data_IF_789271869039
#
_entry.id   IF_789271869039
#
_cell.length_a   1.000
_cell.length_b   1.000
_cell.length_c   1.000
_cell.angle_alpha   90.00
_cell.angle_beta   90.00
_cell.angle_gamma   90.00
#
_symmetry.space_group_name_H-M   'P 1'
#
loop_
_entity.id
_entity.type
_entity.pdbx_description
1 polymer ?
#
# COMPACT_ATOMS: atom_id res chain seq x y z
N UNK A 1 -24.82 -37.46 -48.39
CA UNK A 1 -23.42 -37.22 -47.06
C UNK A 1 -22.98 -36.45 -47.43
N UNK A 2 -23.36 -35.20 -46.81
CA UNK A 2 -22.72 -33.84 -46.54
C UNK A 2 -21.93 -33.62 -44.99
N UNK A 3 -20.98 -33.16 -45.42
CA UNK A 3 -20.20 -33.11 -44.07
C UNK A 3 -19.93 -31.81 -44.22
N UNK A 4 -20.21 -31.11 -42.83
CA UNK A 4 -20.33 -29.78 -42.33
C UNK A 4 -18.66 -29.41 -41.47
N UNK A 5 -18.09 -28.62 -41.89
CA UNK A 5 -16.86 -28.26 -40.26
C UNK A 5 -17.15 -27.61 -39.85
N UNK A 6 -17.25 -28.63 -38.66
CA UNK A 6 -17.57 -27.52 -36.78
C UNK A 6 -15.89 -26.92 -36.95
N UNK A 7 -16.33 -25.60 -37.13
CA UNK A 7 -15.12 -24.29 -36.63
C UNK A 7 -15.33 -24.19 -35.18
N UNK A 8 -14.84 -24.05 -34.54
CA UNK A 8 -14.47 -24.21 -33.03
C UNK A 8 -13.78 -22.13 -32.98
N UNK A 9 -15.05 -21.32 -32.94
CA UNK A 9 -14.26 -20.07 -33.07
C UNK A 9 -13.91 -20.00 -31.33
N UNK A 10 -12.63 -19.89 -31.79
CA UNK A 10 -11.77 -19.15 -30.61
C UNK A 10 -12.49 -17.63 -30.68
N UNK A 11 -13.18 -17.06 -29.18
CA UNK A 11 -13.47 -15.82 -28.88
C UNK A 11 -12.35 -15.40 -28.76
N UNK A 12 -11.74 -14.16 -29.44
CA UNK A 12 -10.30 -13.59 -29.55
C UNK A 12 -10.17 -13.09 -27.81
N UNK A 13 -9.57 -13.20 -26.97
CA UNK A 13 -9.54 -11.76 -25.97
C UNK A 13 -8.61 -10.79 -26.72
N UNK A 14 -9.32 -9.86 -27.58
CA UNK A 14 -8.60 -8.86 -27.76
C UNK A 14 -8.99 -7.67 -26.65
N UNK A 15 -8.76 -7.56 -25.32
CA UNK A 15 -8.41 -6.67 -24.62
C UNK A 15 -7.18 -5.70 -24.90
N UNK A 16 -6.97 -4.77 -25.65
CA UNK A 16 -6.03 -3.56 -25.30
C UNK A 16 -5.37 -3.67 -23.91
N UNK A 17 -4.39 -2.75 -23.40
CA UNK A 17 -3.72 -2.95 -21.83
C UNK A 17 -5.15 -2.17 -21.46
N UNK A 18 -5.41 -2.25 -20.55
CA UNK A 18 -6.40 -2.03 -20.13
C UNK A 18 -6.42 -0.14 -19.06
N UNK A 19 -6.92 0.41 -19.61
CA UNK A 19 -6.73 2.30 -19.18
C UNK A 19 -7.79 2.03 -18.27
N UNK A 20 -7.16 2.88 -17.09
CA UNK A 20 -7.21 2.95 -15.97
C UNK A 20 -8.69 4.58 -16.42
N UNK A 21 -9.32 4.30 -15.37
CA UNK A 21 -10.51 6.00 -15.39
C UNK A 21 -9.18 6.74 -14.37
N UNK A 22 -9.50 7.96 -14.52
CA UNK A 22 -8.80 9.22 -13.79
C UNK A 22 -8.37 9.37 -12.33
N UNK A 23 -9.52 8.76 -11.98
CA UNK A 23 -9.86 8.60 -10.26
C UNK A 23 -8.59 7.42 -10.07
N UNK A 24 -8.81 6.65 -10.66
CA UNK A 24 -7.87 5.38 -10.32
C UNK A 24 -6.65 5.48 -10.78
N UNK A 25 -6.07 6.09 -11.97
CA UNK A 25 -4.46 6.68 -12.11
C UNK A 25 -4.19 7.56 -11.59
N UNK A 26 -4.76 8.13 -10.78
CA UNK A 26 -4.41 9.16 -9.49
C UNK A 26 -4.04 8.39 -8.40
N UNK A 27 -4.53 7.38 -7.86
CA UNK A 27 -4.32 6.63 -7.07
C UNK A 27 -2.82 6.04 -7.56
N UNK A 28 -2.72 5.41 -8.68
CA UNK A 28 -2.01 4.48 -8.79
C UNK A 28 -0.51 5.81 -9.19
N UNK A 29 -0.74 6.99 -9.75
CA UNK A 29 0.25 7.67 -9.24
C UNK A 29 0.83 8.16 -7.89
N UNK A 30 0.41 8.21 -7.04
CA UNK A 30 0.91 8.12 -5.36
C UNK A 30 1.81 7.11 -5.13
N UNK A 31 1.90 6.37 -5.99
CA UNK A 31 2.84 4.74 -5.77
C UNK A 31 4.40 5.11 -5.86
N UNK A 32 4.52 6.03 -6.94
CA UNK A 32 5.91 6.10 -7.11
C UNK A 32 7.02 6.71 -5.84
N UNK A 33 6.03 8.12 -5.48
CA UNK A 33 7.24 8.44 -4.56
C UNK A 33 6.89 7.75 -3.10
N UNK A 34 5.64 7.18 -2.79
CA UNK A 34 5.47 6.27 -1.65
C UNK A 34 6.04 5.01 -1.55
N UNK A 35 6.35 4.37 -2.88
CA UNK A 35 7.98 2.99 -2.98
C UNK A 35 9.08 3.75 -3.03
N UNK A 36 9.36 4.76 -3.31
CA UNK A 36 11.21 5.32 -2.93
C UNK A 36 11.25 5.64 -1.30
N UNK A 37 9.95 6.38 -0.79
CA UNK A 37 10.49 5.97 0.74
C UNK A 37 10.48 4.96 1.34
N UNK A 38 9.61 4.04 0.36
CA UNK A 38 9.46 2.45 1.48
C UNK A 38 10.86 1.64 1.05
N UNK A 39 11.44 2.18 0.02
CA UNK A 39 12.88 1.63 -0.40
C UNK A 39 14.03 1.92 0.79
N UNK A 40 14.37 3.41 1.09
CA UNK A 40 14.72 4.39 1.93
C UNK A 40 14.44 3.92 3.17
N UNK A 41 13.53 3.44 3.57
CA UNK A 41 12.90 3.43 5.07
C UNK A 41 13.42 1.78 5.22
N UNK A 42 13.41 1.44 4.42
CA UNK A 42 12.97 -0.50 4.60
C UNK A 42 14.50 -0.72 4.41
N UNK A 43 15.29 -0.07 3.71
CA UNK A 43 17.06 -0.24 4.16
C UNK A 43 17.77 0.49 5.04
N UNK A 44 16.96 1.96 5.03
CA UNK A 44 17.82 1.99 6.81
C UNK A 44 17.50 1.32 7.76
N UNK A 45 16.64 0.60 7.90
CA UNK A 45 15.86 -0.56 9.11
C UNK A 45 16.53 -1.33 9.00
N UNK A 46 16.39 -1.80 7.92
CA UNK A 46 17.46 -2.82 8.05
C UNK A 46 19.06 -2.89 8.33
N UNK A 47 19.74 -1.71 8.17
CA UNK A 47 20.83 -1.42 8.61
C UNK A 47 21.12 -1.19 10.19
N UNK A 48 20.36 -0.66 10.62
CA UNK A 48 20.38 -0.76 12.41
C UNK A 48 20.68 -1.97 13.36
N UNK A 49 21.74 -1.59 13.96
CA UNK A 49 22.36 -2.66 14.79
C UNK A 49 23.13 -3.70 14.40
N UNK A 50 23.02 -3.82 12.84
CA UNK A 50 24.38 -4.11 11.99
C UNK A 50 25.73 -4.20 11.95
N UNK A 51 25.94 -2.95 12.59
CA UNK A 51 27.49 -1.81 12.32
C UNK A 51 28.29 -2.20 13.81
N UNK A 52 28.81 -3.34 14.17
CA UNK A 52 29.48 -3.70 15.35
C UNK A 52 30.14 -2.18 16.02
N UNK A 53 30.88 -1.43 15.12
CA UNK A 53 31.63 0.06 15.69
C UNK A 53 30.57 0.79 16.46
N UNK A 54 29.35 0.92 16.19
CA UNK A 54 28.09 1.88 17.13
C UNK A 54 27.19 0.81 18.51
N UNK A 55 27.62 1.64 19.40
CA UNK A 55 27.34 1.28 20.81
C UNK A 55 26.35 1.55 20.80
N UNK A 56 25.63 3.08 20.74
CA UNK A 56 24.63 3.81 20.64
C UNK A 56 23.85 3.60 19.37
N UNK A 57 22.89 3.03 19.45
CA UNK A 57 21.70 3.43 18.18
C UNK A 57 20.29 4.58 17.80
N UNK A 58 20.70 5.28 19.41
CA UNK A 58 19.30 6.22 19.49
C UNK A 58 19.70 7.27 18.20
N UNK A 59 20.75 7.87 17.68
CA UNK A 59 21.01 9.14 16.72
C UNK A 59 20.34 8.19 15.38
N UNK A 60 20.93 6.92 14.96
CA UNK A 60 20.21 6.27 13.69
C UNK A 60 18.24 6.22 13.91
N UNK A 61 17.88 5.69 15.02
CA UNK A 61 16.81 5.58 15.25
C UNK A 61 15.90 6.46 14.86
N UNK A 62 16.25 7.99 15.64
CA UNK A 62 15.80 9.17 15.72
C UNK A 62 15.86 9.72 14.23
N UNK A 63 16.44 9.21 12.87
CA UNK A 63 16.99 9.32 11.66
C UNK A 63 15.86 8.71 10.87
N UNK A 64 15.57 7.49 11.62
CA UNK A 64 14.03 6.99 10.98
C UNK A 64 13.53 7.37 11.40
N UNK A 65 12.95 7.69 12.34
CA UNK A 65 11.83 8.11 12.80
C UNK A 65 11.21 9.33 12.31
N UNK A 66 11.95 10.40 11.90
CA UNK A 66 11.80 11.29 11.42
C UNK A 66 11.40 11.22 9.60
N UNK A 67 12.00 10.42 9.45
CA UNK A 67 11.46 9.90 7.64
C UNK A 67 10.30 9.30 7.74
N UNK A 68 10.49 8.18 8.87
CA UNK A 68 9.00 7.88 8.72
C UNK A 68 7.70 8.70 9.26
N UNK A 69 8.01 9.34 9.85
CA UNK A 69 6.90 10.90 10.07
C UNK A 69 5.92 11.42 8.64
N UNK A 70 7.24 11.60 8.44
CA UNK A 70 7.09 11.81 6.70
C UNK A 70 6.52 10.84 5.94
N UNK A 71 6.32 9.91 5.50
CA UNK A 71 6.16 8.74 4.59
C UNK A 71 4.35 8.37 5.42
N UNK A 72 4.62 8.41 6.92
CA UNK A 72 3.01 8.08 7.52
C UNK A 72 1.73 8.98 6.89
N UNK A 73 2.71 10.23 7.10
CA UNK A 73 1.68 11.59 6.52
C UNK A 73 1.20 11.49 5.23
N UNK A 74 1.99 10.87 4.51
CA UNK A 74 1.99 10.80 2.61
C UNK A 74 0.79 9.79 2.62
N UNK A 75 1.12 8.47 3.49
CA UNK A 75 0.82 7.05 3.40
C UNK A 75 -0.75 7.53 3.80
N UNK A 76 -1.14 8.07 4.76
CA UNK A 76 -2.59 8.28 5.40
C UNK A 76 -3.33 9.17 4.55
N UNK A 77 -3.04 9.68 3.74
CA UNK A 77 -3.75 10.61 2.63
C UNK A 77 -4.23 9.75 1.44
N UNK A 78 -3.25 9.05 1.14
CA UNK A 78 -3.57 7.39 0.31
C UNK A 78 -4.39 6.54 0.87
N UNK A 79 -4.24 5.97 1.81
CA UNK A 79 -5.09 4.94 2.32
C UNK A 79 -6.37 5.69 2.48
N UNK A 80 -6.39 7.02 3.20
CA UNK A 80 -7.97 7.64 3.31
C UNK A 80 -8.57 7.95 1.92
N UNK A 81 -7.86 8.30 0.67
CA UNK A 81 -8.65 8.35 -0.51
C UNK A 81 -9.40 6.72 -0.85
N UNK A 82 -8.59 6.06 -0.40
CA UNK A 82 -9.23 4.62 -0.56
C UNK A 82 -10.25 3.96 -0.06
N UNK A 83 -10.00 4.61 1.56
CA UNK A 83 -11.08 3.70 2.62
C UNK A 83 -12.41 4.87 2.40
N UNK A 84 -12.12 6.11 2.25
CA UNK A 84 -13.37 6.64 2.39
C UNK A 84 -14.17 7.13 0.41
N UNK A 85 -13.26 6.29 -0.02
CA UNK A 85 -13.88 6.94 -1.25
C UNK A 85 -13.70 5.76 -2.94
N UNK A 86 -13.01 4.78 -2.80
CA UNK A 86 -12.93 3.70 -3.70
C UNK A 86 -13.57 2.15 -2.89
N UNK A 87 -13.02 2.00 -1.75
CA UNK A 87 -13.64 1.12 -1.32
C UNK A 87 -15.18 1.19 -0.79
N UNK A 88 -15.57 2.41 -0.43
CA UNK A 88 -17.08 2.28 -0.74
C UNK A 88 -17.83 2.14 -1.85
N UNK A 89 -17.37 2.60 -3.05
CA UNK A 89 -18.11 2.56 -4.07
C UNK A 89 -17.55 1.18 -4.80
N UNK A 90 -16.85 0.45 -4.84
CA UNK A 90 -16.34 -1.15 -4.72
C UNK A 90 -17.30 -1.56 -4.07
N UNK A 91 -17.33 -1.66 -2.89
CA UNK A 91 -18.09 -2.41 -1.75
C UNK A 91 -19.66 -2.47 -2.13
N UNK A 92 -20.44 -1.27 -3.15
CA UNK A 92 -21.69 -1.07 -3.84
C UNK A 92 -21.78 -2.79 -4.47
N UNK A 93 -20.93 -3.32 -5.26
CA UNK A 93 -20.65 -4.33 -6.02
C UNK A 93 -20.34 -5.68 -5.59
N UNK A 94 -19.16 -5.97 -5.08
CA UNK A 94 -18.82 -7.00 -4.34
C UNK A 94 -18.58 -7.19 -3.00
N UNK A 95 -19.80 -6.19 -2.17
CA UNK A 95 -19.55 -6.49 -0.51
C UNK A 95 -18.25 -5.93 0.03
N UNK A 96 -18.41 -5.51 1.27
CA UNK A 96 -17.08 -5.16 1.84
C UNK A 96 -16.13 -6.24 2.88
N UNK A 97 -17.17 -7.13 3.73
CA UNK A 97 -16.80 -7.90 4.51
C UNK A 97 -16.05 -9.53 4.43
N UNK A 98 -15.85 -9.77 3.10
CA UNK A 98 -15.42 -10.74 2.47
C UNK A 98 -14.78 -10.45 1.24
N UNK A 99 -13.33 -10.69 0.96
CA UNK A 99 -12.98 -10.95 -0.21
C UNK A 99 -11.94 -9.61 -0.58
N UNK A 100 -11.41 -9.01 -1.74
CA UNK A 100 -10.32 -8.48 -1.57
C UNK A 100 -10.80 -7.08 -0.73
N UNK A 101 -11.78 -6.25 -0.33
CA UNK A 101 -11.78 -5.24 0.18
C UNK A 101 -11.14 -5.40 1.43
N UNK A 102 -11.97 -6.33 2.49
CA UNK A 102 -11.42 -6.98 3.45
C UNK A 102 -9.98 -7.06 3.69
N UNK A 103 -9.38 -8.08 2.39
CA UNK A 103 -7.95 -7.71 2.61
C UNK A 103 -6.86 -7.03 2.58
N UNK A 104 -7.60 -5.75 2.04
CA UNK A 104 -7.01 -4.43 1.72
C UNK A 104 -7.20 -3.73 3.51
N UNK A 105 -8.35 -3.54 3.58
CA UNK A 105 -8.59 -3.00 5.19
C UNK A 105 -7.60 -3.46 5.82
N UNK A 106 -7.37 -5.01 6.44
CA UNK A 106 -6.59 -5.77 7.25
C UNK A 106 -5.35 -5.27 7.22
N UNK A 107 -4.55 -5.32 5.46
CA UNK A 107 -3.15 -5.13 5.40
C UNK A 107 -2.79 -3.42 5.65
N UNK A 108 -3.75 -2.54 5.26
CA UNK A 108 -3.72 -1.03 6.20
C UNK A 108 -3.71 -0.99 7.76
N UNK A 109 -4.58 -1.46 8.04
CA UNK A 109 -4.27 -2.00 10.22
C UNK A 109 -2.96 -2.57 10.37
N UNK A 110 -2.91 -3.34 9.79
CA UNK A 110 -1.57 -4.04 9.89
C UNK A 110 -0.55 -2.89 9.82
N UNK A 111 -0.29 -2.96 8.96
CA UNK A 111 0.71 -1.66 8.37
C UNK A 111 0.76 -0.40 9.59
N UNK A 112 -0.43 -0.01 9.52
CA UNK A 112 -0.68 1.08 10.60
C UNK A 112 -0.42 1.28 12.01
N UNK A 113 -0.69 -0.16 12.72
CA UNK A 113 -0.21 -1.06 14.25
C UNK A 113 0.91 -0.79 14.08
N UNK A 114 1.90 -1.19 12.85
CA UNK A 114 3.73 -1.20 13.35
C UNK A 114 3.72 -0.19 13.29
N UNK A 115 3.80 0.87 12.69
CA UNK A 115 4.18 2.36 12.71
C UNK A 115 4.07 2.84 13.47
N UNK A 116 2.71 3.04 13.94
CA UNK A 116 2.11 3.64 15.39
C UNK A 116 3.01 2.64 16.40
N UNK A 117 3.32 1.57 16.77
CA UNK A 117 3.86 0.96 17.64
C UNK A 117 5.43 1.16 17.81
N UNK A 118 5.96 1.16 16.57
CA UNK A 118 7.58 2.37 16.42
C UNK A 118 7.36 3.53 16.98
N UNK A 119 6.40 4.41 16.52
CA UNK A 119 6.31 5.44 17.31
C UNK A 119 6.13 5.81 18.84
N UNK A 120 5.25 5.01 18.98
CA UNK A 120 5.33 4.83 20.85
C UNK A 120 6.07 3.96 21.44
N UNK A 121 6.92 3.38 20.88
CA UNK A 121 8.19 2.80 21.15
C UNK A 121 9.32 3.97 21.23
N UNK A 122 9.30 4.62 20.50
CA UNK A 122 10.42 5.99 20.33
C UNK A 122 10.09 7.13 21.23
N UNK A 123 8.88 7.12 21.89
CA UNK A 123 8.31 8.53 22.35
C UNK A 123 8.79 7.57 23.70
N UNK A 124 8.73 6.39 24.28
CA UNK A 124 9.35 5.92 25.37
C UNK A 124 10.91 5.66 26.19
N UNK A 125 11.52 5.84 24.73
CA UNK A 125 13.06 5.36 24.88
C UNK A 125 13.72 6.26 25.87
N UNK A 126 14.67 5.77 26.77
CA UNK A 126 15.39 6.63 27.49
C UNK A 126 17.32 5.95 27.46
N UNK A 127 18.09 7.08 27.51
CA UNK A 127 19.23 6.01 26.99
C UNK A 127 20.12 5.49 26.31
N UNK A 128 20.55 5.04 26.38
CA UNK A 128 21.42 4.33 25.36
C UNK A 128 21.15 2.88 24.73
N UNK A 129 20.63 2.78 23.20
CA UNK A 129 20.34 1.46 22.59
C UNK A 129 21.41 0.86 21.98
N UNK A 130 21.41 -0.13 22.46
CA UNK A 130 22.06 -1.46 22.06
C UNK A 130 21.61 -2.23 20.84
N UNK A 131 22.37 -2.66 19.93
CA UNK A 131 22.37 -3.02 18.83
C UNK A 131 21.11 -4.33 18.74
N UNK A 132 21.23 -4.98 19.75
CA UNK A 132 19.69 -5.96 19.66
C UNK A 132 18.02 -5.27 19.28
N UNK A 133 18.20 -4.60 20.48
CA UNK A 133 17.01 -3.77 21.11
C UNK A 133 16.54 -2.76 19.69
N UNK A 134 18.08 -2.03 19.29
CA UNK A 134 17.66 -1.01 18.27
C UNK A 134 17.32 -1.84 16.80
N UNK A 135 17.75 -3.12 16.86
CA UNK A 135 16.73 -4.57 15.74
C UNK A 135 15.21 -4.43 15.44
N UNK A 136 15.12 -4.90 16.96
CA UNK A 136 13.65 -5.09 17.15
C UNK A 136 12.99 -3.81 16.96
N UNK A 137 13.30 -2.83 17.63
CA UNK A 137 12.72 -1.31 16.58
C UNK A 137 12.33 -0.90 15.40
N UNK A 138 13.79 -1.07 14.86
CA UNK A 138 13.73 -1.19 13.46
C UNK A 138 12.95 -2.38 12.69
N UNK A 139 12.58 -3.32 13.00
CA UNK A 139 11.94 -4.40 12.53
C UNK A 139 10.70 -3.91 12.42
N UNK A 140 10.01 -3.33 13.08
CA UNK A 140 8.46 -2.88 12.75
C UNK A 140 8.51 -1.88 11.65
N UNK A 141 9.34 -1.60 11.29
CA UNK A 141 9.30 -0.37 10.20
C UNK A 141 9.82 -1.57 9.34
N UNK A 142 10.36 -2.42 8.88
CA UNK A 142 10.86 -3.32 8.18
C UNK A 142 9.80 -3.84 7.32
N UNK A 143 9.11 -4.43 8.52
CA UNK A 143 8.03 -5.51 8.75
C UNK A 143 6.83 -4.70 7.99
N UNK A 144 6.36 -3.43 8.54
CA UNK A 144 5.35 -2.79 7.89
C UNK A 144 5.52 -2.56 6.40
N UNK A 145 6.71 -1.94 5.77
CA UNK A 145 6.90 -1.75 4.31
C UNK A 145 6.99 -2.61 3.69
N UNK A 146 7.04 -4.06 4.16
CA UNK A 146 7.37 -5.41 3.31
C UNK A 146 5.72 -5.75 3.34
N UNK A 147 4.39 -5.36 3.81
CA UNK A 147 3.33 -5.31 3.93
C UNK A 147 3.11 -4.79 2.68
N UNK A 148 3.23 -3.64 2.69
CA UNK A 148 2.87 -2.09 1.75
C UNK A 148 3.63 -2.26 0.62
N UNK A 149 4.50 -3.23 0.23
CA UNK A 149 4.74 -3.33 -0.83
C UNK A 149 3.77 -4.33 -1.85
N UNK A 150 3.62 -5.74 -0.92
CA UNK A 150 2.83 -6.23 -1.54
C UNK A 150 1.60 -5.77 -1.50
N UNK A 151 0.69 -4.79 -0.47
CA UNK A 151 -0.88 -4.39 -0.74
C UNK A 151 -0.55 -3.57 -2.31
N UNK A 152 0.51 -2.49 -2.12
CA UNK A 152 0.40 -2.00 -3.93
C UNK A 152 0.38 -2.33 -5.01
N UNK A 153 1.56 -4.09 -4.64
CA UNK A 153 1.55 -4.69 -6.25
C UNK A 153 -0.12 -5.33 -6.52
N UNK A 154 -1.37 -5.61 -4.86
CA UNK A 154 -2.30 -6.19 -5.03
C UNK A 154 -3.45 -5.18 -5.59
N UNK A 155 -2.82 -3.81 -5.46
CA UNK A 155 -4.10 -2.68 -5.87
C UNK A 155 -3.68 -2.53 -7.40
N UNK A 156 -2.45 -2.21 -8.05
CA UNK A 156 -2.15 -1.99 -9.08
C UNK A 156 -2.27 -3.52 -10.21
N UNK A 157 -2.64 -4.34 -9.61
CA UNK A 157 -2.77 -5.67 -10.48
C UNK A 157 -3.97 -6.08 -10.30
N UNK A 158 -4.58 -5.78 -8.87
CA UNK A 158 -5.77 -6.93 -9.01
C UNK A 158 -6.94 -5.81 -8.69
N UNK A 159 -6.64 -4.54 -7.67
CA UNK A 159 -8.11 -4.25 -7.32
C UNK A 159 -8.27 -2.98 -8.06
N UNK A 160 -7.18 -1.85 -8.41
CA UNK A 160 -7.74 -1.06 -9.79
C UNK A 160 -8.12 -1.62 -11.29
N UNK A 161 -7.50 -2.57 -11.43
CA UNK A 161 -8.26 -3.24 -12.91
C UNK A 161 -9.77 -4.04 -12.47
N UNK A 162 -9.85 -4.44 -11.16
CA UNK A 162 -10.93 -4.77 -11.09
C UNK A 162 -12.20 -3.56 -10.72
N UNK A 163 -11.71 -2.71 -10.21
CA UNK A 163 -12.20 -1.04 -9.77
C UNK A 163 -12.61 -0.71 -11.32
N UNK A 164 -11.99 -1.25 -11.87
CA UNK A 164 -12.08 -0.22 -13.75
C UNK A 164 -12.84 -0.94 -14.47
N UNK A 165 -13.49 -2.12 -13.95
CA UNK A 165 -14.57 -2.85 -14.77
C UNK A 165 -15.75 -3.00 -14.29
N UNK A 166 -16.03 -2.29 -12.99
CA UNK A 166 -17.36 -3.20 -12.14
C UNK A 166 -17.60 -2.13 -12.19
N UNK A 167 -16.99 -0.59 -11.75
CA UNK A 167 -17.44 0.79 -11.46
C UNK A 167 -18.46 1.25 -12.67
N UNK A 168 -19.25 1.82 -12.75
CA UNK A 168 -20.19 2.50 -13.85
C UNK A 168 -19.59 4.34 -14.13
N UNK A 169 -19.76 4.64 -15.47
CA UNK A 169 -19.23 5.85 -15.47
C UNK A 169 -19.43 6.92 -14.60
N UNK A 170 -20.21 6.98 -13.99
CA UNK A 170 -21.36 7.73 -13.14
C UNK A 170 -20.27 7.59 -11.49
N UNK A 171 -19.76 6.05 -11.23
CA UNK A 171 -19.09 6.20 -10.40
C UNK A 171 -17.72 6.43 -10.52
N UNK A 172 -17.00 6.30 -11.59
CA UNK A 172 -15.78 6.50 -12.12
C UNK A 172 -15.74 8.25 -11.86
N UNK A 173 -16.85 9.13 -12.12
CA UNK A 173 -16.96 10.35 -11.99
C UNK A 173 -16.81 10.43 -10.14
N UNK A 174 -17.50 9.94 -9.39
CA UNK A 174 -17.87 10.34 -8.31
C UNK A 174 -16.38 9.95 -7.24
N UNK A 175 -15.41 9.25 -7.92
CA UNK A 175 -13.97 8.36 -7.85
C UNK A 175 -13.46 9.66 -7.91
N UNK A 176 -13.50 9.91 -9.25
CA UNK A 176 -12.42 10.89 -9.47
C UNK A 176 -12.66 12.71 -8.53
N UNK A 177 -13.86 12.84 -8.27
CA UNK A 177 -14.33 13.91 -7.35
C UNK A 177 -13.79 13.43 -5.87
N UNK A 178 -14.13 12.37 -5.47
CA UNK A 178 -13.72 12.28 -4.30
C UNK A 178 -12.26 12.53 -3.85
N UNK A 179 -11.88 11.83 -4.54
CA UNK A 179 -10.19 11.46 -4.60
C UNK A 179 -9.65 13.03 -4.65
N UNK A 180 -10.29 13.74 -5.38
CA UNK A 180 -9.92 15.30 -5.46
C UNK A 180 -9.53 16.04 -4.27
N UNK A 181 -11.31 15.77 -3.18
CA UNK A 181 -11.26 16.17 -2.13
C UNK A 181 -10.86 16.18 -0.86
N UNK A 182 -9.71 15.04 -1.33
CA UNK A 182 -8.42 14.68 0.05
C UNK A 182 -7.53 14.93 -0.68
#
# INVERSE_FOLDING_TARGET
MEAMPFGCGMMGMTGGPLTLCEGLQRLKEEHPPLRKQMEELFKEAQAIGTNAGVEDWEAPLRALEEKMKIFVAELDLHSKREEDVLFPLMAKHIGREMGPIAVMEYEHEQAKTRLSGFLATMASLTGPIKAHTARWIAGEVAEAVQILFDHFMKEENVLFPMAERILSDAEKEELLAGVKAI
#
